data_IF_932835201856
#
_entry.id   IF_932835201856
#
_cell.length_a   1.000
_cell.length_b   1.000
_cell.length_c   1.000
_cell.angle_alpha   90.00
_cell.angle_beta   90.00
_cell.angle_gamma   90.00
#
_symmetry.space_group_name_H-M   'P 1'
#
loop_
_entity.id
_entity.type
_entity.pdbx_description
1 polymer ?
#
# COMPACT_ATOMS: atom_id res chain seq x y z
N UNK A 1 -3.68 0.20 68.91
CA UNK A 1 -4.31 -0.89 70.45
C UNK A 1 -4.80 -2.18 69.46
N UNK A 2 -4.95 -3.11 70.08
CA UNK A 2 -5.63 -4.77 70.16
C UNK A 2 -6.19 -4.65 68.99
N UNK A 3 -5.21 -5.88 68.13
CA UNK A 3 -5.42 -7.65 68.29
C UNK A 3 -6.61 -8.37 68.50
N UNK A 4 -7.00 -9.03 67.59
CA UNK A 4 -7.46 -10.26 67.80
C UNK A 4 -7.67 -11.02 66.68
N UNK A 5 -6.75 -12.06 67.17
CA UNK A 5 -6.51 -13.72 66.75
C UNK A 5 -7.85 -14.70 66.77
N UNK A 6 -7.39 -15.79 65.68
CA UNK A 6 -8.32 -17.09 66.16
C UNK A 6 -8.30 -17.52 65.32
N UNK A 7 -7.57 -18.57 64.30
CA UNK A 7 -7.79 -20.01 64.61
C UNK A 7 -8.78 -20.84 64.07
N UNK A 8 -9.19 -21.90 63.32
CA UNK A 8 -8.27 -23.03 63.57
C UNK A 8 -9.55 -24.11 62.46
N UNK A 9 -9.30 -24.85 61.70
CA UNK A 9 -8.38 -26.18 61.53
C UNK A 9 -9.44 -27.12 61.39
N UNK A 10 -9.30 -28.03 60.39
CA UNK A 10 -9.71 -29.73 60.29
C UNK A 10 -10.75 -29.94 59.66
N UNK A 11 -10.28 -30.71 58.30
CA UNK A 11 -9.40 -32.39 58.14
C UNK A 11 -10.33 -32.93 57.67
N UNK A 12 -9.72 -33.74 56.44
CA UNK A 12 -10.38 -35.17 56.10
C UNK A 12 -11.67 -35.24 55.25
N UNK A 13 -11.40 -36.02 54.53
CA UNK A 13 -11.04 -37.59 54.01
C UNK A 13 -11.20 -37.52 52.50
N UNK A 14 -10.21 -38.49 52.02
CA UNK A 14 -9.86 -39.22 50.97
C UNK A 14 -11.08 -40.15 50.52
N UNK A 15 -11.36 -40.39 49.20
CA UNK A 15 -11.88 -41.77 48.35
C UNK A 15 -11.67 -41.71 47.10
N UNK A 16 -10.54 -42.88 46.98
CA UNK A 16 -10.03 -43.18 45.60
C UNK A 16 -11.36 -44.40 45.58
N UNK A 17 -11.38 -44.30 43.88
CA UNK A 17 -11.73 -45.56 43.33
C UNK A 17 -11.19 -45.17 41.60
N UNK A 18 -10.55 -46.14 41.60
CA UNK A 18 -9.99 -46.77 40.33
C UNK A 18 -11.19 -47.93 39.64
N UNK A 19 -11.49 -47.29 38.34
CA UNK A 19 -12.07 -48.14 37.93
C UNK A 19 -11.54 -47.74 36.15
N UNK A 20 -10.35 -49.46 35.87
CA UNK A 20 -9.90 -49.21 34.62
C UNK A 20 -11.15 -50.37 33.81
N UNK A 21 -11.53 -50.30 32.55
CA UNK A 21 -12.01 -51.33 31.50
C UNK A 21 -11.99 -50.47 30.32
N UNK A 22 -10.60 -50.55 29.64
CA UNK A 22 -10.85 -51.63 28.93
C UNK A 22 -11.38 -51.43 27.12
N UNK A 23 -10.44 -51.28 26.08
CA UNK A 23 -10.34 -51.25 25.03
C UNK A 23 -11.60 -50.87 23.67
N UNK A 24 -11.10 -50.20 22.90
CA UNK A 24 -12.66 -50.17 21.48
C UNK A 24 -11.51 -49.04 20.60
N UNK A 25 -11.40 -50.21 19.41
CA UNK A 25 -11.09 -49.61 18.37
C UNK A 25 -11.47 -48.57 17.64
N UNK A 26 -11.42 -47.26 17.43
CA UNK A 26 -12.16 -46.68 16.47
C UNK A 26 -11.53 -45.48 16.00
N UNK A 27 -10.93 -45.51 14.86
CA UNK A 27 -10.16 -44.46 13.81
C UNK A 27 -11.23 -43.41 13.79
N UNK A 28 -10.89 -42.65 14.01
CA UNK A 28 -11.10 -41.17 13.69
C UNK A 28 -10.41 -39.77 14.48
N UNK A 29 -9.30 -39.16 13.17
CA UNK A 29 -8.60 -38.68 13.53
C UNK A 29 -9.71 -37.39 12.83
N UNK A 30 -10.07 -36.78 14.11
CA UNK A 30 -11.04 -35.14 13.91
C UNK A 30 -9.60 -34.74 14.43
N UNK A 31 -8.26 -34.67 13.81
CA UNK A 31 -7.79 -33.06 13.69
C UNK A 31 -9.02 -31.89 14.17
N UNK A 32 -9.22 -31.58 15.20
CA UNK A 32 -9.37 -29.67 15.98
C UNK A 32 -8.61 -29.32 14.65
N UNK A 33 -9.03 -28.55 14.02
CA UNK A 33 -8.39 -27.42 12.95
C UNK A 33 -9.00 -26.58 13.93
N UNK A 34 -7.76 -25.68 14.39
CA UNK A 34 -8.45 -24.83 15.39
C UNK A 34 -7.75 -23.84 14.26
N UNK A 35 -9.26 -22.96 14.49
CA UNK A 35 -9.23 -22.18 13.29
C UNK A 35 -9.02 -20.45 13.65
N UNK A 36 -7.21 -20.99 13.02
CA UNK A 36 -6.01 -19.87 13.40
C UNK A 36 -6.48 -19.56 11.79
N UNK A 37 -7.40 -18.55 11.23
CA UNK A 37 -7.86 -17.96 10.03
C UNK A 37 -6.62 -17.92 9.12
N UNK A 38 -6.79 -18.37 8.18
CA UNK A 38 -5.68 -18.06 7.03
C UNK A 38 -5.15 -16.41 6.55
N UNK A 39 -4.61 -15.90 7.49
CA UNK A 39 -4.72 -14.39 7.54
C UNK A 39 -3.91 -13.99 6.52
N UNK A 40 -3.59 -12.84 5.67
CA UNK A 40 -2.55 -12.93 4.92
C UNK A 40 -1.99 -10.76 5.44
N UNK A 41 -1.32 -10.12 5.80
CA UNK A 41 -1.11 -9.07 5.72
C UNK A 41 -0.33 -7.93 5.12
N UNK A 42 -1.17 -7.42 4.36
CA UNK A 42 -1.03 -6.53 2.97
C UNK A 42 -0.36 -5.23 3.35
N UNK A 43 0.66 -4.97 2.61
CA UNK A 43 0.60 -3.31 3.07
C UNK A 43 0.52 -2.50 1.79
N UNK A 44 -0.86 -1.44 2.29
CA UNK A 44 -1.36 -0.48 1.20
C UNK A 44 -1.22 1.17 1.43
N UNK A 45 -1.26 2.31 0.76
CA UNK A 45 -1.44 3.56 1.45
C UNK A 45 -2.91 3.42 1.59
N UNK A 46 -2.81 4.64 3.15
CA UNK A 46 -3.86 4.41 3.24
C UNK A 46 -4.14 6.37 3.76
N UNK A 47 -3.45 7.03 2.34
CA UNK A 47 -3.72 8.56 2.04
C UNK A 47 -4.16 8.62 0.50
N UNK A 48 -4.07 7.86 -0.02
CA UNK A 48 -4.00 8.14 -1.59
C UNK A 48 -5.73 7.60 -2.06
N UNK A 49 -6.00 8.82 -2.70
CA UNK A 49 -7.15 8.57 -3.00
C UNK A 49 -7.77 8.05 -4.52
N UNK A 50 -8.08 7.06 -4.39
CA UNK A 50 -8.25 6.55 -5.98
C UNK A 50 -7.49 5.28 -6.16
N UNK A 51 -6.28 5.28 -5.26
CA UNK A 51 -5.44 3.96 -4.89
C UNK A 51 -5.23 3.45 -4.10
N UNK A 52 -4.52 3.97 -2.91
CA UNK A 52 -4.84 2.81 -1.54
C UNK A 52 -5.56 4.37 -0.12
N UNK A 53 -6.73 3.91 -0.08
CA UNK A 53 -7.12 4.83 0.79
C UNK A 53 -8.08 4.53 1.74
N UNK A 54 -7.78 4.71 3.23
CA UNK A 54 -8.42 4.32 4.20
C UNK A 54 -9.84 5.44 4.89
N UNK A 55 -10.61 4.91 4.51
CA UNK A 55 -11.96 5.81 5.16
C UNK A 55 -12.09 5.91 6.41
N UNK A 56 -13.27 7.81 6.28
CA UNK A 56 -13.80 7.68 7.74
C UNK A 56 -14.39 6.87 8.53
N UNK A 57 -14.69 5.70 7.62
CA UNK A 57 -15.72 4.58 8.58
C UNK A 57 -14.71 3.36 8.89
N UNK A 58 -13.71 3.48 8.20
CA UNK A 58 -12.49 2.46 8.75
C UNK A 58 -11.85 1.28 7.25
N UNK A 59 -12.82 1.54 6.28
CA UNK A 59 -12.58 0.46 5.08
C UNK A 59 -12.10 1.15 4.58
N UNK A 60 -11.03 0.31 3.57
CA UNK A 60 -10.22 0.35 2.71
C UNK A 60 -10.59 0.51 1.07
N UNK A 61 -10.16 1.66 0.30
CA UNK A 61 -11.16 1.77 -1.34
C UNK A 61 -9.34 2.21 -2.29
N UNK A 62 -10.01 1.71 -3.36
CA UNK A 62 -8.93 2.20 -4.62
C UNK A 62 -8.35 1.52 -5.73
N UNK A 63 -7.32 1.49 -6.19
CA UNK A 63 -6.87 0.50 -7.27
C UNK A 63 -6.03 -0.33 -6.39
N UNK A 64 -5.30 -0.22 -5.91
CA UNK A 64 -4.10 -0.91 -5.06
C UNK A 64 -4.85 -2.10 -4.27
N UNK A 65 -5.87 -1.55 -3.05
CA UNK A 65 -7.08 -2.49 -2.40
C UNK A 65 -7.12 -3.07 -3.49
N UNK A 66 -8.38 -3.12 -4.77
CA UNK A 66 -8.63 -3.70 -5.52
C UNK A 66 -7.88 -4.84 -5.66
N UNK A 67 -6.73 -4.74 -6.51
CA UNK A 67 -5.44 -5.69 -7.04
C UNK A 67 -4.93 -6.17 -5.99
N UNK A 68 -4.83 -5.81 -4.90
CA UNK A 68 -4.40 -6.31 -3.54
C UNK A 68 -5.65 -7.17 -3.44
N UNK A 69 -6.49 -7.26 -3.51
CA UNK A 69 -7.91 -7.88 -2.36
C UNK A 69 -7.92 -9.19 -4.07
N UNK A 70 -8.02 -8.92 -4.92
CA UNK A 70 -7.47 -9.87 -6.31
C UNK A 70 -6.53 -11.21 -5.62
N UNK A 71 -5.47 -10.36 -5.78
CA UNK A 71 -3.66 -11.57 -5.46
C UNK A 71 -4.47 -12.23 -4.41
N UNK A 72 -4.85 -11.24 -2.96
CA UNK A 72 -5.05 -12.40 -1.91
C UNK A 72 -6.26 -13.40 -2.18
N UNK A 73 -6.97 -13.35 -3.19
CA UNK A 73 -7.82 -14.71 -3.30
C UNK A 73 -7.54 -15.19 -4.32
N UNK A 74 -6.87 -15.01 -5.03
CA UNK A 74 -5.59 -16.15 -6.14
C UNK A 74 -4.72 -17.28 -5.34
N UNK A 75 -4.16 -16.68 -4.02
CA UNK A 75 -3.25 -16.84 -3.11
C UNK A 75 -4.07 -17.78 -1.96
N UNK A 76 -5.44 -17.81 -1.85
CA UNK A 76 -6.48 -18.84 -1.40
C UNK A 76 -6.87 -17.94 -0.01
N UNK A 77 -6.96 -16.65 0.33
CA UNK A 77 -7.49 -15.80 0.98
C UNK A 77 -8.67 -15.23 0.92
N UNK A 78 -9.76 -15.31 1.61
CA UNK A 78 -10.90 -14.55 1.54
C UNK A 78 -10.76 -13.09 1.77
N UNK A 79 -11.87 -12.03 0.92
CA UNK A 79 -11.11 -10.85 1.78
C UNK A 79 -10.98 -10.35 3.07
N UNK A 80 -12.32 -11.11 3.97
CA UNK A 80 -12.15 -11.28 5.47
C UNK A 80 -11.13 -11.87 6.31
N UNK A 81 -10.00 -12.53 5.40
CA UNK A 81 -9.06 -12.83 5.79
C UNK A 81 -7.90 -11.44 5.45
N UNK A 82 -7.83 -10.77 4.78
CA UNK A 82 -6.72 -9.59 4.78
C UNK A 82 -6.66 -8.59 6.02
N UNK A 83 -5.37 -8.81 6.20
CA UNK A 83 -4.76 -7.64 7.77
C UNK A 83 -4.24 -6.20 6.77
N UNK A 84 -5.09 -5.15 6.73
CA UNK A 84 -4.37 -4.23 6.03
C UNK A 84 -3.15 -3.43 7.05
N UNK A 85 -2.49 -3.20 6.45
CA UNK A 85 -1.28 -1.93 7.23
C UNK A 85 -0.95 -1.14 6.62
N UNK A 86 -0.98 0.03 6.83
CA UNK A 86 -0.23 1.52 6.52
C UNK A 86 1.45 0.58 5.89
N UNK A 87 1.45 1.21 5.09
CA UNK A 87 2.73 0.85 4.32
C UNK A 87 3.22 2.37 3.30
N UNK A 88 4.04 3.51 4.56
CA UNK A 88 4.56 4.39 4.08
C UNK A 88 5.29 4.48 2.93
N UNK A 89 5.71 4.95 2.29
CA UNK A 89 6.87 5.03 1.17
C UNK A 89 8.20 5.02 1.55
N UNK A 90 9.03 5.31 3.20
CA UNK A 90 10.21 4.90 3.75
C UNK A 90 10.25 3.36 4.61
N UNK A 91 9.02 3.09 4.66
CA UNK A 91 8.78 2.06 5.47
C UNK A 91 8.50 0.39 4.88
N UNK A 92 8.28 0.45 3.54
CA UNK A 92 7.83 -0.61 2.68
C UNK A 92 9.41 -1.82 2.47
N UNK A 93 10.10 -1.42 2.26
CA UNK A 93 11.13 -2.26 2.16
C UNK A 93 11.61 -3.10 3.44
N UNK A 94 11.74 -2.29 4.87
CA UNK A 94 11.71 -2.80 6.42
C UNK A 94 10.55 -3.54 6.46
N UNK A 95 9.30 -3.16 5.98
CA UNK A 95 8.23 -4.22 6.31
C UNK A 95 8.16 -5.46 5.95
N UNK A 96 8.72 -5.87 4.63
CA UNK A 96 8.69 -6.74 4.11
C UNK A 96 10.09 -7.53 4.49
N UNK A 97 11.32 -7.09 4.67
CA UNK A 97 12.40 -7.68 5.67
C UNK A 97 12.13 -8.30 6.49
N UNK A 98 11.21 -7.69 7.32
CA UNK A 98 10.98 -8.41 8.48
C UNK A 98 10.16 -8.92 8.97
N UNK A 99 8.74 -9.16 7.76
CA UNK A 99 7.85 -10.30 7.38
C UNK A 99 7.27 -9.33 8.36
N UNK A 100 6.88 -7.69 8.31
CA UNK A 100 5.56 -7.45 8.85
C UNK A 100 4.50 -7.73 8.12
N UNK A 101 5.03 -7.81 6.60
CA UNK A 101 3.50 -7.97 6.04
C UNK A 101 4.04 -9.03 4.75
N UNK A 102 3.09 -9.86 4.52
CA UNK A 102 3.08 -10.81 3.30
C UNK A 102 3.31 -10.53 1.71
N UNK A 103 2.54 -8.96 1.48
CA UNK A 103 2.90 -8.47 0.18
C UNK A 103 2.92 -6.73 0.17
N UNK A 104 3.29 -5.96 -0.16
CA UNK A 104 3.04 -4.68 -0.37
C UNK A 104 2.32 -4.00 -2.21
N UNK A 105 1.22 -3.72 -1.55
CA UNK A 105 0.61 -3.02 -3.29
C UNK A 105 0.42 -1.71 -3.01
N UNK A 106 1.11 -0.70 -3.10
CA UNK A 106 1.47 1.24 -2.32
C UNK A 106 1.64 1.68 -3.32
N UNK A 107 1.34 1.84 -4.46
CA UNK A 107 2.23 2.88 -5.37
C UNK A 107 3.82 2.93 -5.63
N UNK A 108 4.06 1.18 -6.01
CA UNK A 108 5.33 0.64 -5.40
C UNK A 108 6.03 0.31 -6.30
N UNK A 109 6.64 1.46 -7.42
CA UNK A 109 7.19 1.69 -8.52
C UNK A 109 8.70 0.48 -8.34
N UNK A 110 8.60 -0.09 -9.44
CA UNK A 110 10.20 -0.91 -9.88
C UNK A 110 11.14 -0.18 -9.36
N UNK A 111 12.50 -0.42 -9.53
CA UNK A 111 13.51 0.41 -9.90
C UNK A 111 14.47 -0.76 -8.40
N UNK A 112 16.05 0.04 -9.20
CA UNK A 112 17.15 -0.88 -9.30
C UNK A 112 17.49 -1.43 -7.91
N UNK A 113 17.10 0.25 -7.18
CA UNK A 113 18.00 0.22 -6.02
C UNK A 113 16.99 -0.70 -4.50
N UNK A 114 15.50 -0.73 -4.98
CA UNK A 114 14.29 -1.53 -4.38
C UNK A 114 14.64 -2.69 -4.49
N UNK A 115 14.93 -3.18 -5.59
CA UNK A 115 14.81 -4.56 -5.89
C UNK A 115 16.61 -5.44 -5.63
N UNK A 116 17.37 -4.36 -4.74
CA UNK A 116 18.80 -4.91 -4.47
C UNK A 116 18.15 -5.42 -2.55
N UNK A 117 16.78 -5.16 -2.19
CA UNK A 117 16.35 -5.30 -0.86
C UNK A 117 15.13 -6.16 -0.88
N UNK A 118 14.29 -5.85 -1.87
CA UNK A 118 13.07 -6.36 -2.03
C UNK A 118 12.85 -7.46 -3.10
N UNK A 119 12.21 -8.30 -3.58
CA UNK A 119 11.29 -8.70 -4.86
C UNK A 119 10.34 -8.12 -5.12
N UNK A 120 10.29 -7.57 -6.42
CA UNK A 120 8.56 -7.79 -6.88
C UNK A 120 8.12 -8.68 -8.35
N UNK A 121 6.16 -8.30 -7.96
CA UNK A 121 5.71 -9.08 -8.88
C UNK A 121 5.30 -7.83 -9.69
N UNK A 122 5.03 -8.13 -11.40
CA UNK A 122 4.16 -7.03 -11.93
C UNK A 122 5.34 -6.47 -13.18
N UNK A 123 5.23 -5.56 -13.67
CA UNK A 123 3.95 -4.55 -12.78
C UNK A 123 2.73 -4.52 -13.56
N UNK A 124 2.20 -4.01 -12.33
CA UNK A 124 0.61 -3.84 -12.64
C UNK A 124 -0.32 -2.61 -13.08
N UNK A 125 0.15 -1.78 -12.91
CA UNK A 125 0.14 -0.17 -13.93
C UNK A 125 1.49 0.54 -13.89
N UNK A 126 1.97 1.13 -15.12
CA UNK A 126 1.92 1.99 -15.21
C UNK A 126 1.85 3.29 -15.48
N UNK A 127 2.52 4.25 -14.25
CA UNK A 127 2.29 5.73 -14.05
C UNK A 127 3.13 7.04 -14.46
N UNK A 128 3.23 7.90 -14.65
CA UNK A 128 4.32 8.82 -15.04
C UNK A 128 4.27 9.45 -14.22
N UNK A 129 5.56 10.24 -13.42
CA UNK A 129 5.62 11.16 -12.48
C UNK A 129 5.81 12.67 -13.07
N UNK A 130 4.59 13.36 -12.52
CA UNK A 130 4.37 14.89 -12.44
C UNK A 130 4.03 15.73 -11.55
N UNK A 131 3.64 16.84 -12.01
CA UNK A 131 3.65 17.67 -10.55
C UNK A 131 2.41 18.42 -10.17
N UNK A 132 1.39 18.60 -9.09
CA UNK A 132 0.99 19.24 -9.04
C UNK A 132 0.82 20.84 -8.53
N UNK A 133 0.40 21.61 -8.95
CA UNK A 133 0.63 23.21 -8.75
C UNK A 133 -1.23 23.81 -8.40
N UNK A 134 -0.95 24.85 -7.65
CA UNK A 134 -2.83 25.72 -7.52
C UNK A 134 -3.14 25.85 -9.05
N UNK A 135 -4.08 25.84 -9.23
CA UNK A 135 -5.00 26.10 -10.19
C UNK A 135 -4.59 27.41 -10.70
N UNK A 136 -4.41 28.38 -10.44
CA UNK A 136 -4.31 30.65 -10.52
C UNK A 136 -2.71 30.47 -10.55
N UNK A 137 -1.88 29.34 -10.36
CA UNK A 137 -0.31 29.60 -10.48
C UNK A 137 -0.19 29.23 -11.85
N UNK A 138 0.70 30.06 -12.89
CA UNK A 138 1.01 29.65 -14.27
C UNK A 138 2.71 29.88 -14.18
N UNK A 139 3.56 29.82 -13.33
CA UNK A 139 4.67 30.19 -13.05
C UNK A 139 5.88 29.20 -13.62
N UNK A 140 5.20 27.87 -13.50
CA UNK A 140 5.99 26.71 -13.66
C UNK A 140 4.83 26.44 -15.25
N UNK A 141 6.05 26.10 -16.50
CA UNK A 141 5.38 25.61 -17.78
C UNK A 141 6.75 24.59 -17.99
N UNK A 142 7.50 24.25 -17.46
CA UNK A 142 8.34 23.26 -17.60
C UNK A 142 8.74 22.53 -16.43
N UNK A 143 9.68 21.84 -16.45
CA UNK A 143 10.34 21.34 -14.74
C UNK A 143 11.56 22.40 -14.23
N UNK A 144 12.28 22.87 -15.55
CA UNK A 144 12.94 23.62 -14.86
C UNK A 144 13.09 25.16 -14.04
N UNK A 145 11.61 25.20 -14.33
CA UNK A 145 11.26 26.08 -13.67
C UNK A 145 10.50 26.25 -12.25
N UNK A 146 10.83 25.13 -11.86
CA UNK A 146 10.59 24.15 -10.27
C UNK A 146 12.06 25.10 -9.35
N UNK A 147 13.80 25.23 -9.89
CA UNK A 147 14.22 25.38 -9.54
C UNK A 147 14.04 27.07 -8.60
N UNK A 148 14.28 27.11 -7.05
CA UNK A 148 13.98 27.79 -6.32
C UNK A 148 13.04 28.19 -5.69
N UNK A 149 12.20 26.94 -6.05
CA UNK A 149 10.64 27.03 -5.88
C UNK A 149 10.49 26.20 -4.97
N UNK A 150 10.06 25.68 -3.74
CA UNK A 150 9.79 24.75 -2.35
C UNK A 150 8.51 23.47 -3.13
N UNK A 151 9.56 22.86 -3.19
CA UNK A 151 8.79 21.57 -3.62
C UNK A 151 8.64 20.28 -2.76
N UNK A 152 7.59 19.78 -3.04
CA UNK A 152 7.43 19.00 -2.01
C UNK A 152 6.95 17.15 -2.55
N UNK A 153 7.56 16.64 -1.72
CA UNK A 153 6.53 14.94 -1.87
C UNK A 153 7.12 14.18 -0.66
N UNK A 154 7.05 12.80 -0.22
CA UNK A 154 7.23 12.45 0.48
C UNK A 154 8.80 11.66 0.71
N UNK A 155 8.97 11.27 2.11
CA UNK A 155 10.12 10.57 2.65
C UNK A 155 10.17 9.08 1.91
N UNK A 156 11.34 8.53 1.49
CA UNK A 156 11.22 7.10 0.47
C UNK A 156 10.80 7.09 -1.08
N UNK A 157 9.53 8.58 -1.37
CA UNK A 157 9.55 8.75 -3.11
C UNK A 157 10.86 9.07 -3.10
N UNK A 158 11.07 8.41 -4.76
CA UNK A 158 12.30 9.24 -5.44
C UNK A 158 11.54 10.28 -6.35
N UNK A 159 10.16 10.65 -6.53
CA UNK A 159 9.82 11.49 -7.25
C UNK A 159 10.32 13.21 -7.33
N UNK A 160 10.68 13.53 -5.78
CA UNK A 160 11.53 15.16 -5.68
C UNK A 160 13.09 14.51 -5.66
N UNK A 161 13.06 13.65 -5.19
CA UNK A 161 14.86 13.38 -5.88
C UNK A 161 15.54 13.51 -7.31
N UNK A 162 14.13 12.64 -8.39
CA UNK A 162 14.63 12.94 -9.61
C UNK A 162 14.42 14.15 -10.25
N UNK A 163 13.19 14.94 -9.69
CA UNK A 163 13.16 16.47 -10.28
C UNK A 163 14.20 17.41 -9.83
N UNK A 164 15.11 17.28 -8.34
CA UNK A 164 16.12 17.92 -7.91
C UNK A 164 17.24 17.41 -8.17
N UNK A 165 17.62 16.21 -9.00
CA UNK A 165 18.83 15.79 -9.62
C UNK A 165 19.22 16.01 -10.50
N UNK A 166 17.96 15.81 -11.38
CA UNK A 166 17.86 15.72 -12.73
C UNK A 166 17.31 16.95 -13.82
N UNK A 167 16.26 17.65 -13.23
CA UNK A 167 15.51 18.62 -14.08
C UNK A 167 15.47 20.01 -13.34
N UNK A 168 16.03 20.16 -11.67
CA UNK A 168 15.60 21.20 -11.38
C UNK A 168 16.73 21.33 -9.64
N UNK A 169 17.61 21.50 -10.22
CA UNK A 169 18.58 21.12 -8.75
C UNK A 169 18.64 22.17 -7.98
N UNK A 170 18.13 23.31 -8.02
CA UNK A 170 17.89 24.57 -6.95
C UNK A 170 16.80 24.19 -6.22
N UNK A 171 15.50 23.49 -6.50
CA UNK A 171 14.22 23.40 -5.77
C UNK A 171 15.03 22.79 -4.38
N UNK A 172 14.11 23.63 -3.32
CA UNK A 172 14.21 23.44 -2.28
C UNK A 172 13.42 22.03 -1.93
N UNK A 173 13.33 21.35 -1.38
CA UNK A 173 13.17 19.81 -1.11
C UNK A 173 12.20 20.38 0.21
N UNK A 174 11.28 19.56 0.47
CA UNK A 174 10.55 19.78 1.85
C UNK A 174 9.81 18.07 1.54
N UNK A 175 9.92 17.13 2.50
CA UNK A 175 9.67 16.20 2.28
C UNK A 175 8.47 15.63 3.76
N UNK A 176 7.34 14.76 3.77
CA UNK A 176 6.92 15.00 4.83
C UNK A 176 6.36 13.34 4.69
N UNK A 177 5.30 12.51 5.69
CA UNK A 177 5.14 11.63 5.63
C UNK A 177 4.40 10.84 5.04
N UNK A 178 3.35 11.67 4.36
CA UNK A 178 2.48 11.65 3.48
C UNK A 178 1.99 12.48 2.43
N UNK A 179 1.26 12.13 1.11
CA UNK A 179 0.89 13.21 0.30
C UNK A 179 0.20 14.49 0.83
N UNK A 180 -0.87 13.71 1.58
CA UNK A 180 -2.27 15.01 2.25
C UNK A 180 -1.21 15.89 3.04
N UNK A 181 -0.24 15.94 3.58
CA UNK A 181 0.22 17.11 4.08
C UNK A 181 1.00 17.78 3.33
N UNK A 182 1.43 17.32 2.03
CA UNK A 182 2.24 18.32 0.60
C UNK A 182 0.94 18.65 0.30
N UNK A 183 -0.20 18.46 0.44
CA UNK A 183 -1.53 18.69 -0.13
C UNK A 183 -1.66 20.10 0.80
N UNK A 184 -1.80 19.91 1.22
CA UNK A 184 -2.25 21.29 2.57
C UNK A 184 -1.28 21.72 2.32
N UNK A 185 -0.20 22.02 2.50
CA UNK A 185 0.76 22.88 2.27
C UNK A 185 0.62 23.71 1.03
N UNK A 186 0.75 23.07 -0.02
CA UNK A 186 0.26 23.52 -1.44
C UNK A 186 -1.03 24.16 -1.58
N UNK A 187 -2.12 23.88 -1.07
CA UNK A 187 -3.48 24.94 -0.43
C UNK A 187 -3.27 25.85 0.19
N UNK A 188 -2.38 25.71 1.14
CA UNK A 188 -2.04 27.24 1.93
C UNK A 188 -0.74 28.04 1.54
N UNK A 189 -0.29 27.92 0.34
CA UNK A 189 1.03 28.75 -0.21
C UNK A 189 2.42 28.32 0.22
N UNK A 190 2.34 27.69 1.28
CA UNK A 190 3.52 26.70 1.83
C UNK A 190 4.34 26.55 1.24
N UNK A 191 4.03 25.42 0.12
CA UNK A 191 5.38 25.06 -0.85
C UNK A 191 4.22 25.11 -1.97
N UNK A 192 5.12 25.48 -3.63
CA UNK A 192 4.65 25.93 -4.84
C UNK A 192 4.28 24.71 -5.39
N UNK A 193 4.85 23.56 -5.35
CA UNK A 193 4.59 22.36 -6.00
C UNK A 193 4.75 20.95 -5.33
N UNK A 194 3.58 20.08 -5.54
CA UNK A 194 3.82 18.47 -5.19
C UNK A 194 4.52 17.89 -6.37
N UNK A 195 5.46 16.99 -6.50
CA UNK A 195 5.71 15.82 -7.42
C UNK A 195 5.50 14.70 -6.85
N UNK A 196 4.99 13.85 -7.47
CA UNK A 196 4.76 12.18 -7.49
C UNK A 196 3.91 12.04 -8.77
N UNK A 197 3.49 10.36 -8.91
CA UNK A 197 2.86 10.04 -10.28
C UNK A 197 1.55 10.80 -10.29
N UNK A 198 1.24 10.87 -11.63
CA UNK A 198 0.23 11.39 -12.23
C UNK A 198 -1.38 10.90 -11.33
N UNK A 199 -1.22 9.50 -11.50
CA UNK A 199 -2.23 8.80 -10.87
C UNK A 199 -2.27 9.33 -9.72
N UNK A 200 -1.78 9.26 -8.60
CA UNK A 200 -1.63 9.96 -7.66
C UNK A 200 -2.15 11.38 -7.29
N UNK A 201 -1.69 12.21 -7.83
CA UNK A 201 -2.04 13.89 -8.20
C UNK A 201 -3.09 13.81 -8.69
N UNK A 202 -4.14 12.97 -10.17
CA UNK A 202 -5.53 13.14 -10.46
C UNK A 202 -6.43 12.79 -8.92
N UNK A 203 -5.84 11.67 -8.17
CA UNK A 203 -6.75 11.19 -7.03
C UNK A 203 -7.11 12.32 -6.16
N UNK A 204 -5.88 13.03 -5.88
CA UNK A 204 -6.09 13.90 -4.74
C UNK A 204 -6.74 15.01 -5.81
N UNK A 205 -6.44 15.71 -7.24
CA UNK A 205 -7.13 16.61 -7.72
C UNK A 205 -8.89 16.65 -7.46
N UNK A 206 -8.96 15.38 -7.93
CA UNK A 206 -10.51 14.75 -8.10
C UNK A 206 -11.03 14.78 -7.03
N UNK A 207 -10.64 15.23 -5.66
CA UNK A 207 -11.37 14.78 -4.55
C UNK A 207 -12.34 16.11 -4.48
N UNK A 208 -13.87 16.05 -4.12
CA UNK A 208 -14.89 17.04 -4.32
C UNK A 208 -14.65 18.27 -3.50
N UNK A 209 -13.83 18.70 -2.20
CA UNK A 209 -13.06 19.55 -1.67
C UNK A 209 -11.95 20.03 -2.42
N UNK A 210 -11.27 19.41 -3.31
CA UNK A 210 -10.44 20.13 -4.02
C UNK A 210 -10.46 20.29 -5.69
N UNK A 211 -11.57 19.94 -5.94
CA UNK A 211 -12.00 20.59 -7.36
C UNK A 211 -11.76 22.08 -7.38
N UNK A 212 -10.79 22.05 -8.87
CA UNK A 212 -11.02 23.61 -9.49
C UNK A 212 -10.16 24.06 -8.55
N UNK A 213 -8.97 23.60 -7.54
CA UNK A 213 -8.33 24.15 -6.71
C UNK A 213 -6.82 23.88 -7.12
N UNK A 214 -6.08 23.05 -7.82
CA UNK A 214 -5.66 22.33 -8.20
C UNK A 214 -5.20 21.77 -9.83
N UNK A 215 -4.30 21.85 -10.58
CA UNK A 215 -4.14 21.12 -11.92
C UNK A 215 -2.73 20.29 -12.02
N UNK A 216 -2.80 19.31 -12.87
CA UNK A 216 -1.41 18.73 -13.29
C UNK A 216 -0.45 19.26 -14.29
N UNK A 217 0.61 19.15 -13.84
CA UNK A 217 1.78 20.12 -14.92
C UNK A 217 1.72 18.91 -16.26
N UNK A 218 1.13 17.92 -16.60
CA UNK A 218 1.37 17.33 -17.47
C UNK A 218 2.72 17.12 -18.30
N UNK A 219 3.86 16.37 -17.71
CA UNK A 219 5.19 16.90 -17.85
C UNK A 219 5.31 15.14 -18.56
N UNK A 220 5.03 13.65 -17.91
CA UNK A 220 5.52 13.06 -17.70
C UNK A 220 7.11 13.16 -17.65
N UNK A 221 7.30 12.91 -16.25
CA UNK A 221 8.70 13.16 -16.02
C UNK A 221 9.81 11.91 -15.88
N UNK A 222 9.22 10.87 -15.66
CA UNK A 222 9.91 9.52 -15.71
C UNK A 222 8.44 8.34 -16.00
N UNK A 223 9.03 6.77 -16.10
CA UNK A 223 7.54 6.15 -15.76
C UNK A 223 8.19 4.90 -14.52
N UNK A 224 7.14 5.21 -13.73
CA UNK A 224 6.67 4.82 -12.49
C UNK A 224 5.85 3.45 -12.92
N UNK A 225 7.12 2.38 -13.13
CA UNK A 225 6.06 0.80 -13.07
C UNK A 225 6.03 0.30 -11.40
N UNK A 226 4.47 0.23 -11.52
CA UNK A 226 4.18 -0.11 -10.31
C UNK A 226 4.22 -1.82 -9.72
N UNK A 227 4.60 -2.13 -8.93
CA UNK A 227 5.24 -3.92 -8.38
C UNK A 227 4.35 -4.24 -7.20
N UNK A 228 3.83 -5.13 -6.97
CA UNK A 228 3.75 -6.34 -5.90
C UNK A 228 5.02 -6.11 -5.28
N UNK A 229 5.78 -5.38 -3.89
CA UNK A 229 6.63 -5.95 -3.49
C UNK A 229 6.46 -7.11 -2.51
N UNK A 230 7.70 -7.77 -2.24
CA UNK A 230 7.61 -8.65 -1.71
C UNK A 230 8.99 -9.33 -0.98
N UNK A 231 9.03 -10.19 -0.30
CA UNK A 231 10.51 -10.09 0.43
C UNK A 231 10.85 -10.66 -0.15
N UNK A 232 12.67 -10.42 -0.40
CA UNK A 232 13.30 -10.83 -1.48
C UNK A 232 13.50 -12.63 -0.93
N UNK A 233 13.62 -13.26 -2.44
CA UNK A 233 13.97 -14.69 -2.88
C UNK A 233 12.55 -15.72 -2.19
N UNK A 234 11.40 -14.76 -2.28
CA UNK A 234 9.60 -15.20 -1.79
C UNK A 234 9.17 -16.09 -2.98
N UNK A 235 8.49 -17.23 -3.05
CA UNK A 235 8.10 -17.41 -3.85
C UNK A 235 6.93 -16.81 -4.23
N UNK A 236 6.25 -16.18 -3.60
CA UNK A 236 4.91 -15.50 -3.52
C UNK A 236 5.31 -14.52 -5.04
N UNK A 237 6.43 -14.31 -5.15
CA UNK A 237 6.66 -13.39 -6.36
C UNK A 237 5.95 -14.19 -7.44
N UNK A 238 6.50 -15.28 -8.30
CA UNK A 238 5.72 -15.68 -8.99
C UNK A 238 4.15 -16.31 -9.35
N UNK A 239 3.95 -16.38 -7.87
CA UNK A 239 2.14 -16.69 -8.07
C UNK A 239 1.36 -15.59 -7.96
N UNK A 240 2.07 -14.80 -7.46
CA UNK A 240 1.46 -12.94 -7.92
C UNK A 240 1.36 -12.52 -8.99
N UNK A 241 2.59 -13.30 -9.57
CA UNK A 241 2.63 -12.79 -11.52
C UNK A 241 1.58 -13.35 -12.01
N UNK A 242 0.95 -14.68 -11.75
CA UNK A 242 -0.01 -15.32 -12.35
C UNK A 242 -1.46 -14.81 -11.86
N UNK A 243 -1.50 -14.49 -10.70
CA UNK A 243 -2.97 -13.91 -10.29
C UNK A 243 -2.92 -12.22 -10.99
N UNK A 244 -1.67 -11.81 -11.30
CA UNK A 244 -1.74 -10.29 -11.95
C UNK A 244 -2.23 -10.89 -13.74
N UNK A 245 -1.57 -11.85 -14.12
CA UNK A 245 -1.59 -12.20 -15.61
C UNK A 245 -2.86 -12.46 -15.80
N UNK A 246 -3.51 -13.13 -14.54
CA UNK A 246 -4.91 -13.92 -14.93
C UNK A 246 -5.94 -12.28 -14.61
N UNK A 247 -5.84 -11.54 -13.60
CA UNK A 247 -6.16 -10.41 -13.30
C UNK A 247 -6.39 -9.73 -14.74
N UNK A 248 -5.38 -9.41 -15.86
CA UNK A 248 -5.79 -8.96 -16.87
C UNK A 248 -6.65 -9.52 -17.74
N UNK A 249 -6.10 -10.80 -18.20
CA UNK A 249 -6.43 -11.70 -18.64
C UNK A 249 -8.50 -11.90 -18.43
N UNK A 250 -8.87 -11.85 -17.48
CA UNK A 250 -10.57 -12.03 -17.36
C UNK A 250 -11.13 -10.81 -17.01
N UNK A 251 -10.54 -9.61 -17.46
CA UNK A 251 -11.09 -8.39 -17.90
C UNK A 251 -11.27 -7.55 -15.91
N UNK A 252 -10.72 -8.41 -14.96
CA UNK A 252 -10.74 -7.28 -13.82
C UNK A 252 -10.11 -5.86 -13.73
N UNK A 253 -9.01 -6.23 -14.45
CA UNK A 253 -7.80 -4.57 -14.15
C UNK A 253 -8.40 -3.88 -14.93
N UNK A 254 -9.38 -3.94 -16.13
CA UNK A 254 -9.76 -2.53 -16.90
C UNK A 254 -11.59 -2.38 -16.13
N UNK A 255 -11.98 -3.69 -15.06
CA UNK A 255 -12.97 -2.44 -14.19
C UNK A 255 -12.73 -1.87 -12.88
N UNK A 256 -11.30 -2.55 -12.42
CA UNK A 256 -10.81 -1.54 -11.48
C UNK A 256 -10.12 -0.38 -11.60
N UNK A 257 -9.34 -0.39 -13.07
CA UNK A 257 -9.43 1.15 -13.27
C UNK A 257 -10.21 2.06 -13.68
N UNK A 258 -11.15 1.67 -14.49
CA UNK A 258 -12.54 2.11 -14.32
C UNK A 258 -13.57 2.51 -13.68
N UNK A 259 -13.35 1.87 -12.40
CA UNK A 259 -13.91 2.18 -11.06
C UNK A 259 -13.77 3.13 -10.44
N UNK A 260 -12.09 3.27 -10.27
CA UNK A 260 -10.59 4.08 -9.25
C UNK A 260 -10.58 4.91 -9.69
N UNK A 261 -10.30 5.04 -11.18
CA UNK A 261 -9.78 6.25 -11.90
C UNK A 261 -10.54 6.84 -12.62
N UNK A 262 -11.77 6.66 -13.10
CA UNK A 262 -12.96 7.13 -13.65
C UNK A 262 -13.28 8.43 -13.16
N UNK A 263 -13.42 8.37 -11.70
CA UNK A 263 -14.31 9.65 -11.19
C UNK A 263 -13.07 10.86 -11.36
N UNK A 264 -11.78 10.82 -11.44
CA UNK A 264 -10.83 11.71 -11.53
C UNK A 264 -10.34 11.62 -13.09
N UNK A 265 -11.04 11.10 -13.96
CA UNK A 265 -10.71 11.58 -15.72
C UNK A 265 -9.65 11.01 -15.67
N UNK A 266 -8.65 10.34 -14.82
CA UNK A 266 -7.18 9.49 -15.41
C UNK A 266 -7.26 9.02 -16.88
N UNK A 267 -6.29 9.44 -17.69
CA UNK A 267 -5.77 8.66 -18.64
C UNK A 267 -4.94 7.91 -18.20
N UNK A 268 -5.59 6.41 -17.81
CA UNK A 268 -4.08 5.49 -17.35
C UNK A 268 -3.20 4.65 -19.14
N UNK A 269 -2.13 4.41 -18.78
CA UNK A 269 -1.69 3.98 -19.92
C UNK A 269 -2.24 2.31 -19.87
N UNK A 270 -2.53 1.72 -20.97
CA UNK A 270 -2.64 0.39 -20.94
C UNK A 270 -2.34 -0.78 -20.04
N UNK A 271 -2.90 -2.19 -19.72
CA UNK A 271 -2.91 -2.91 -18.67
C UNK A 271 -1.04 -3.60 -19.13
N UNK A 272 -0.18 -3.18 -18.22
CA UNK A 272 1.56 -3.63 -18.80
C UNK A 272 1.34 -4.99 -18.75
N UNK A 273 2.46 -5.65 -19.59
CA UNK A 273 2.62 -6.76 -19.71
C UNK A 273 3.78 -7.03 -18.30
N UNK A 274 3.68 -8.30 -17.55
CA UNK A 274 4.36 -8.55 -16.26
C UNK A 274 5.41 -9.13 -17.16
N UNK A 275 6.41 -8.73 -15.90
CA UNK A 275 8.27 -8.95 -15.92
C UNK A 275 8.51 -7.54 -17.35
N UNK A 276 7.62 -6.75 -17.74
CA UNK A 276 8.21 -5.94 -18.59
C UNK A 276 8.32 -4.07 -18.22
N UNK A 277 9.18 -4.07 -17.76
CA UNK A 277 9.35 -2.45 -17.22
C UNK A 277 9.95 -1.95 -17.84
N UNK A 278 8.68 -0.79 -18.31
CA UNK A 278 9.13 0.18 -18.90
C UNK A 278 10.20 1.17 -18.46
N UNK A 279 11.52 1.82 -19.18
CA UNK A 279 12.21 2.34 -19.04
C UNK A 279 12.25 3.58 -19.43
#
# INVERSE_FOLDING_TARGET
MKMLKVTAAAATALALSLTATACGSGDGDESGSGSGGNKITVGIKFDQPGLGLQTPDGKYTGFDVDVATYVARELGHEPGDIEWKEAKSADRETLLERGDVDFIAATYSINEEREKKVDFAGPYLLAHQDILVRADDNSIKKPEDLNNKKLCSVSGSTSAQNVKTKLAPRAQLQEYGGYSECLTGLENRVIDALTTDDSILAGYASQKEHQGKFKLGGFKLSNENYGIGVQKGSELKERINTALEKMVSDGSWEEYVKKNFGPANYKNEPAPEIGNIVR
#
